data_IF_748504220726
#
_entry.id   IF_748504220726
#
_cell.length_a   1.000
_cell.length_b   1.000
_cell.length_c   1.000
_cell.angle_alpha   90.00
_cell.angle_beta   90.00
_cell.angle_gamma   90.00
#
_symmetry.space_group_name_H-M   'P 1'
#
loop_
_entity.id
_entity.type
_entity.pdbx_description
1 polymer ?
#
# COMPACT_ATOMS: atom_id res chain seq x y z
N UNK A 1 11.45 17.19 -16.96
CA UNK A 1 10.32 15.82 -18.03
C UNK A 1 10.75 14.89 -16.37
N UNK A 2 9.82 14.26 -15.28
CA UNK A 2 9.82 13.37 -14.81
C UNK A 2 9.30 12.31 -15.54
N UNK A 3 10.12 11.20 -16.12
CA UNK A 3 9.53 10.36 -16.60
C UNK A 3 9.05 9.48 -15.51
N UNK A 4 8.19 8.85 -15.90
CA UNK A 4 7.34 7.70 -15.00
C UNK A 4 8.15 6.16 -15.24
N UNK A 5 8.59 6.00 -16.52
CA UNK A 5 9.32 5.18 -16.50
C UNK A 5 10.58 5.04 -17.59
N UNK A 6 11.67 5.43 -17.31
CA UNK A 6 12.74 5.56 -18.33
C UNK A 6 13.60 4.10 -18.26
N UNK A 7 13.88 4.12 -19.87
CA UNK A 7 15.03 2.98 -20.07
C UNK A 7 16.24 3.61 -20.29
N UNK A 8 17.50 3.15 -19.68
CA UNK A 8 18.76 3.34 -19.75
C UNK A 8 19.68 2.31 -19.97
N UNK A 9 20.40 2.41 -21.06
CA UNK A 9 21.75 1.05 -21.64
C UNK A 9 22.34 1.23 -22.50
N UNK A 10 22.40 0.55 -23.31
CA UNK A 10 23.34 0.23 -24.52
C UNK A 10 22.53 -0.78 -25.51
N UNK A 11 22.40 -0.67 -26.69
CA UNK A 11 21.96 -2.10 -27.33
C UNK A 11 23.22 -2.14 -28.11
N UNK A 12 23.64 -3.46 -28.60
CA UNK A 12 24.21 -3.71 -29.85
C UNK A 12 23.90 -4.41 -30.74
N UNK A 13 23.44 -4.45 -31.80
CA UNK A 13 22.80 -5.22 -32.56
C UNK A 13 22.81 -4.93 -34.66
N UNK A 14 22.93 -5.95 -35.24
CA UNK A 14 22.82 -6.36 -36.71
C UNK A 14 21.58 -5.79 -37.18
N UNK A 15 20.37 -5.30 -37.90
CA UNK A 15 19.60 -4.89 -38.48
C UNK A 15 19.30 -4.82 -40.16
N UNK A 16 18.53 -5.76 -40.59
CA UNK A 16 18.31 -5.53 -41.96
C UNK A 16 16.89 -4.95 -42.33
N UNK A 17 16.84 -3.82 -43.12
CA UNK A 17 15.34 -3.35 -43.08
C UNK A 17 15.33 -3.18 -44.54
N UNK A 18 14.18 -3.24 -44.95
CA UNK A 18 13.21 -3.19 -46.53
C UNK A 18 11.81 -3.09 -46.15
N UNK A 19 11.46 -2.25 -47.05
CA UNK A 19 10.17 -1.60 -47.13
C UNK A 19 9.60 0.12 -46.56
N UNK A 20 8.44 0.38 -46.87
CA UNK A 20 8.06 1.40 -46.01
C UNK A 20 7.35 1.35 -44.75
N UNK A 21 7.33 2.49 -44.33
CA UNK A 21 7.58 3.30 -42.56
C UNK A 21 5.89 2.16 -42.35
N UNK A 22 5.18 2.10 -43.08
CA UNK A 22 3.85 1.70 -42.62
C UNK A 22 3.44 0.43 -42.63
N UNK A 23 4.91 -0.10 -43.24
CA UNK A 23 4.85 -2.03 -43.61
C UNK A 23 6.20 -2.41 -43.75
N UNK A 24 7.04 -2.30 -42.86
CA UNK A 24 8.44 -2.29 -42.27
C UNK A 24 8.68 -4.21 -42.04
N UNK A 25 9.93 -4.43 -43.05
CA UNK A 25 10.39 -5.70 -42.78
C UNK A 25 11.81 -5.39 -41.80
N UNK A 26 11.91 -5.92 -40.87
CA UNK A 26 13.20 -6.08 -40.35
C UNK A 26 13.50 -7.93 -39.38
N UNK A 27 14.57 -7.51 -39.79
CA UNK A 27 15.20 -8.99 -39.13
C UNK A 27 16.66 -8.67 -38.57
N UNK A 28 17.29 -9.27 -37.42
CA UNK A 28 18.46 -9.43 -37.27
C UNK A 28 17.96 -9.96 -35.34
N UNK A 29 19.60 -9.11 -34.71
CA UNK A 29 19.69 -9.64 -33.08
C UNK A 29 19.97 -8.57 -32.39
N UNK A 30 19.45 -8.09 -31.37
CA UNK A 30 19.73 -7.12 -30.18
C UNK A 30 20.06 -7.42 -29.50
N UNK A 31 21.49 -7.41 -28.48
CA UNK A 31 22.15 -7.30 -27.31
C UNK A 31 21.97 -6.44 -26.57
N UNK A 32 21.19 -6.54 -25.56
CA UNK A 32 20.86 -5.12 -24.53
C UNK A 32 22.05 -5.16 -23.43
N UNK A 33 22.47 -4.38 -23.13
CA UNK A 33 24.24 -4.66 -22.13
C UNK A 33 24.14 -3.30 -21.61
N UNK A 34 24.09 -3.71 -20.11
CA UNK A 34 23.45 -2.77 -19.29
C UNK A 34 22.69 -1.93 -19.15
N UNK A 35 21.40 -2.36 -19.69
CA UNK A 35 20.57 -1.58 -19.91
C UNK A 35 19.27 -1.95 -18.61
N UNK A 36 18.43 -1.12 -17.75
CA UNK A 36 17.65 -1.09 -16.62
C UNK A 36 16.56 -0.30 -17.28
N UNK A 37 15.21 -0.95 -16.76
CA UNK A 37 13.75 0.20 -16.72
C UNK A 37 13.89 0.43 -15.26
N UNK A 38 13.77 2.40 -15.29
CA UNK A 38 13.60 2.27 -14.07
C UNK A 38 12.08 3.64 -13.85
N UNK A 39 11.73 3.36 -12.58
CA UNK A 39 10.41 3.98 -11.99
C UNK A 39 10.38 4.83 -10.87
N UNK A 40 11.13 6.04 -11.09
CA UNK A 40 11.38 6.72 -9.47
C UNK A 40 10.42 7.10 -8.75
N UNK A 41 9.25 7.49 -9.28
CA UNK A 41 8.28 7.60 -7.91
C UNK A 41 7.79 6.51 -7.27
N UNK A 42 8.19 5.18 -7.78
CA UNK A 42 7.61 3.86 -7.43
C UNK A 42 8.85 2.80 -6.52
N UNK A 43 9.88 4.00 -6.83
CA UNK A 43 11.06 2.80 -6.10
C UNK A 43 11.49 1.60 -6.80
N UNK A 44 11.10 1.38 -8.37
CA UNK A 44 11.57 0.25 -8.46
C UNK A 44 12.71 0.36 -10.01
N UNK A 45 13.54 -0.43 -9.59
CA UNK A 45 14.57 -0.54 -10.80
C UNK A 45 14.95 -1.85 -11.25
N UNK A 46 14.65 -1.93 -12.45
CA UNK A 46 15.00 -3.64 -13.10
C UNK A 46 15.93 -3.40 -14.33
N UNK A 47 16.57 -4.92 -14.09
CA UNK A 47 17.37 -4.74 -15.12
C UNK A 47 17.68 -6.20 -16.33
N UNK A 48 17.89 -5.81 -17.14
CA UNK A 48 17.83 -6.58 -18.06
C UNK A 48 18.80 -7.57 -18.20
N UNK A 49 18.89 -9.09 -18.32
CA UNK A 49 19.86 -9.95 -18.48
C UNK A 49 20.51 -9.93 -19.94
N UNK A 50 21.55 -9.90 -20.06
CA UNK A 50 22.38 -9.82 -21.25
C UNK A 50 21.92 -11.10 -22.71
N UNK A 51 20.79 -11.04 -22.36
CA UNK A 51 20.33 -12.11 -23.87
C UNK A 51 20.43 -11.38 -25.25
N UNK A 52 20.43 -12.16 -26.22
CA UNK A 52 19.70 -11.94 -27.04
C UNK A 52 18.53 -11.61 -27.43
N UNK A 53 18.23 -10.49 -28.03
CA UNK A 53 16.52 -10.04 -28.44
C UNK A 53 16.40 -10.35 -30.00
N UNK A 54 15.86 -11.56 -30.31
CA UNK A 54 16.01 -12.00 -31.82
C UNK A 54 14.45 -11.27 -32.30
N UNK A 55 14.85 -10.60 -34.36
CA UNK A 55 13.86 -9.89 -34.15
C UNK A 55 13.47 -10.36 -35.57
N UNK A 56 12.52 -11.24 -36.18
CA UNK A 56 12.11 -11.97 -37.14
C UNK A 56 10.85 -11.29 -37.97
N UNK A 57 10.73 -11.08 -38.80
CA UNK A 57 9.47 -10.76 -39.70
C UNK A 57 8.93 -9.51 -39.17
N UNK A 58 9.87 -8.30 -38.48
CA UNK A 58 9.42 -7.42 -38.00
C UNK A 58 8.82 -7.45 -36.57
N UNK A 59 9.39 -8.68 -35.98
CA UNK A 59 8.73 -8.55 -34.95
C UNK A 59 9.66 -9.02 -33.90
N UNK A 60 9.68 -8.33 -32.65
CA UNK A 60 11.04 -8.29 -31.53
C UNK A 60 10.12 -9.55 -30.34
N UNK A 61 11.18 -10.44 -30.61
CA UNK A 61 10.66 -12.00 -30.10
C UNK A 61 11.33 -12.06 -28.32
N UNK A 62 10.40 -12.25 -27.39
CA UNK A 62 11.09 -12.41 -26.06
C UNK A 62 10.87 -13.94 -25.94
N UNK A 63 11.62 -14.91 -25.81
CA UNK A 63 11.89 -15.80 -25.58
C UNK A 63 12.89 -15.86 -24.28
N UNK A 64 11.98 -16.51 -23.24
CA UNK A 64 12.40 -16.32 -22.14
C UNK A 64 13.55 -15.19 -21.28
N UNK A 65 13.12 -14.10 -22.34
CA UNK A 65 13.70 -12.92 -21.60
C UNK A 65 13.56 -12.62 -20.33
N UNK A 66 14.90 -12.37 -19.48
CA UNK A 66 14.47 -12.15 -18.21
C UNK A 66 14.69 -10.45 -17.56
N UNK A 67 14.43 -9.95 -16.61
CA UNK A 67 14.35 -8.85 -16.02
C UNK A 67 14.62 -9.33 -14.69
N UNK A 68 15.86 -8.50 -13.87
CA UNK A 68 15.84 -8.70 -12.94
C UNK A 68 15.32 -7.57 -11.86
N UNK A 69 14.84 -7.20 -10.73
CA UNK A 69 14.89 -6.12 -9.83
C UNK A 69 16.03 -6.09 -9.13
N UNK A 70 15.70 -6.73 -7.62
CA UNK A 70 16.42 -6.40 -6.47
C UNK A 70 17.53 -7.55 -5.85
N UNK A 71 16.93 -8.68 -6.53
CA UNK A 71 17.65 -9.73 -5.98
C UNK A 71 17.42 -11.18 -7.71
N UNK A 72 18.01 -11.93 -7.33
CA UNK A 72 18.44 -13.23 -8.02
C UNK A 72 17.43 -14.01 -8.42
N UNK A 73 15.81 -13.40 -8.22
CA UNK A 73 14.67 -14.20 -8.75
C UNK A 73 14.29 -13.27 -10.17
N UNK A 74 14.31 -13.66 -10.93
CA UNK A 74 14.24 -13.22 -12.62
C UNK A 74 12.49 -12.59 -12.64
N UNK A 75 11.99 -11.82 -13.15
CA UNK A 75 10.96 -11.63 -14.12
C UNK A 75 11.38 -12.04 -15.84
N UNK A 76 10.46 -13.68 -15.64
CA UNK A 76 10.39 -14.11 -16.61
C UNK A 76 9.20 -13.25 -17.93
N UNK A 77 9.70 -12.73 -19.50
CA UNK A 77 8.89 -12.62 -20.25
C UNK A 77 8.85 -13.25 -21.97
N UNK A 78 7.72 -13.44 -21.90
CA UNK A 78 7.37 -14.21 -23.17
C UNK A 78 6.39 -13.19 -24.21
N UNK A 79 6.84 -13.73 -25.64
CA UNK A 79 6.08 -13.23 -26.49
C UNK A 79 6.57 -12.30 -27.61
N UNK A 80 5.84 -11.85 -27.98
CA UNK A 80 6.43 -10.26 -29.09
C UNK A 80 5.70 -9.00 -29.18
N UNK A 81 6.84 -8.11 -29.58
CA UNK A 81 6.39 -6.75 -30.09
C UNK A 81 6.52 -7.06 -31.31
N UNK A 82 5.26 -6.45 -32.07
CA UNK A 82 5.08 -6.81 -33.92
C UNK A 82 5.76 -5.21 -34.33
N UNK A 83 6.17 -4.27 -35.27
CA UNK A 83 6.49 -3.33 -35.08
C UNK A 83 6.58 -3.05 -37.28
N UNK A 84 5.65 -4.20 -37.47
CA UNK A 84 5.36 -4.07 -39.19
C UNK A 84 4.68 -2.77 -39.11
N UNK A 85 4.05 -2.10 -38.76
CA UNK A 85 3.55 -0.87 -38.61
C UNK A 85 3.81 0.17 -37.53
N UNK A 86 5.29 1.06 -38.00
CA UNK A 86 5.69 1.74 -36.38
C UNK A 86 4.38 2.49 -35.98
N UNK A 87 3.61 3.20 -36.72
CA UNK A 87 2.63 3.87 -36.49
C UNK A 87 1.27 3.12 -35.36
N UNK A 88 1.74 1.42 -35.61
CA UNK A 88 0.40 0.79 -34.88
C UNK A 88 1.47 -0.67 -34.54
N UNK A 89 2.43 -0.15 -33.42
CA UNK A 89 2.74 -1.23 -33.33
C UNK A 89 2.09 -2.47 -31.85
N UNK A 90 1.68 -3.66 -32.02
CA UNK A 90 1.53 -4.51 -31.21
C UNK A 90 2.38 -5.32 -30.04
N UNK A 91 2.04 -5.12 -28.71
CA UNK A 91 2.50 -6.11 -27.66
C UNK A 91 1.85 -7.01 -27.74
N UNK A 92 2.22 -8.19 -27.50
CA UNK A 92 1.17 -9.40 -26.74
C UNK A 92 2.38 -10.18 -25.98
N UNK A 93 2.68 -9.91 -24.48
CA UNK A 93 3.76 -10.45 -24.18
C UNK A 93 3.06 -11.44 -22.68
N UNK A 94 3.55 -12.49 -22.12
CA UNK A 94 3.26 -13.04 -20.77
C UNK A 94 4.86 -12.67 -19.94
N UNK A 95 4.19 -12.67 -18.39
CA UNK A 95 4.90 -12.24 -17.80
C UNK A 95 4.89 -13.16 -16.52
N UNK A 96 5.77 -13.68 -15.68
CA UNK A 96 6.11 -14.70 -14.64
C UNK A 96 7.23 -14.39 -13.65
N UNK A 97 7.02 -14.10 -12.87
CA UNK A 97 7.66 -14.02 -11.44
C UNK A 97 7.32 -14.78 -10.10
N UNK A 98 8.70 -15.28 -9.48
CA UNK A 98 8.28 -15.58 -8.36
C UNK A 98 9.49 -15.52 -7.42
N UNK A 99 8.50 -14.98 -5.72
CA UNK A 99 9.60 -14.85 -4.73
C UNK A 99 10.41 -13.45 -5.89
N UNK A 100 9.80 -13.12 -6.21
CA UNK A 100 10.95 -11.13 -6.81
C UNK A 100 10.81 -9.69 -6.06
N UNK A 101 11.75 -9.48 -5.94
CA UNK A 101 11.83 -8.37 -4.83
C UNK A 101 11.72 -7.19 -5.82
N UNK A 102 10.18 -6.59 -6.06
CA UNK A 102 9.57 -5.82 -6.47
C UNK A 102 10.29 -4.68 -5.99
N UNK A 103 10.18 -4.31 -4.58
CA UNK A 103 10.91 -3.19 -3.48
C UNK A 103 11.64 -3.20 -2.70
N UNK A 104 12.62 -2.60 -2.79
CA UNK A 104 13.56 -2.69 -1.94
C UNK A 104 14.52 -1.19 -1.71
N UNK A 105 13.81 -0.68 -1.46
CA UNK A 105 13.20 1.22 -0.85
C UNK A 105 14.02 1.40 0.42
N UNK A 106 14.93 2.20 0.59
CA UNK A 106 15.74 2.50 2.11
C UNK A 106 14.80 3.96 2.22
N UNK A 107 14.93 4.21 3.49
CA UNK A 107 14.20 5.22 4.04
C UNK A 107 15.01 6.12 4.07
N UNK A 108 13.91 7.78 3.46
CA UNK A 108 14.93 8.79 3.70
C UNK A 108 13.40 10.19 3.74
N UNK A 109 14.01 10.66 3.71
CA UNK A 109 13.07 12.37 4.29
C UNK A 109 11.89 12.58 3.46
N UNK A 110 12.23 11.98 2.36
CA UNK A 110 10.92 12.39 0.98
C UNK A 110 10.07 10.99 1.03
N UNK A 111 10.46 9.84 1.52
CA UNK A 111 9.94 8.82 0.99
C UNK A 111 8.40 8.41 1.73
N UNK A 112 7.52 8.31 1.29
CA UNK A 112 5.99 7.72 1.43
C UNK A 112 6.09 6.25 1.53
N UNK A 113 6.68 5.53 0.79
CA UNK A 113 6.86 4.27 1.29
C UNK A 113 8.17 3.45 0.82
N UNK A 114 8.50 2.74 2.33
CA UNK A 114 9.95 2.34 2.04
C UNK A 114 10.11 0.75 2.95
N UNK A 115 11.07 -0.05 2.45
CA UNK A 115 11.02 -1.57 2.56
C UNK A 115 10.89 -2.66 2.04
N UNK A 116 11.19 -3.71 1.98
CA UNK A 116 11.08 -4.67 1.06
C UNK A 116 9.97 -5.24 1.05
N UNK A 117 9.19 -5.51 -0.66
CA UNK A 117 8.39 -6.12 -0.87
C UNK A 117 8.35 -7.20 -1.89
N UNK A 118 8.00 -8.50 -1.81
CA UNK A 118 7.82 -9.82 -2.53
C UNK A 118 7.00 -10.28 -2.96
N UNK A 119 6.86 -10.61 -4.30
CA UNK A 119 5.74 -11.21 -4.72
C UNK A 119 5.92 -12.44 -5.66
N UNK A 120 5.33 -12.89 -5.99
CA UNK A 120 4.76 -13.31 -6.88
C UNK A 120 3.74 -12.89 -8.38
N UNK A 121 4.40 -13.14 -8.89
CA UNK A 121 3.34 -12.26 -10.63
C UNK A 121 2.80 -13.49 -11.17
N UNK A 122 2.22 -12.99 -12.23
CA UNK A 122 1.84 -14.12 -13.54
C UNK A 122 0.64 -12.92 -14.24
N UNK A 123 0.91 -12.17 -15.47
CA UNK A 123 0.52 -11.58 -15.91
C UNK A 123 0.16 -12.05 -17.50
N UNK A 124 -0.42 -11.01 -18.28
CA UNK A 124 -0.24 -10.63 -19.81
C UNK A 124 -0.28 -9.06 -20.17
N UNK A 125 0.10 -8.25 -21.07
CA UNK A 125 -0.19 -7.10 -21.58
C UNK A 125 -0.36 -7.39 -23.17
N UNK A 126 -1.24 -6.87 -23.44
CA UNK A 126 -1.79 -6.91 -24.85
C UNK A 126 -2.17 -6.06 -25.17
N UNK A 127 -1.87 -5.71 -27.10
CA UNK A 127 -2.52 -5.01 -27.50
C UNK A 127 -1.79 -4.12 -28.12
N UNK A 128 -2.57 -2.30 -28.91
CA UNK A 128 -1.66 -1.46 -29.59
C UNK A 128 -0.95 -0.85 -28.20
N UNK A 129 0.65 -0.57 -28.64
CA UNK A 129 1.42 0.07 -27.05
C UNK A 129 1.19 1.55 -27.16
N UNK A 130 -0.36 2.34 -27.42
CA UNK A 130 -1.26 3.44 -27.83
C UNK A 130 -1.89 3.16 -26.29
N UNK A 131 -2.31 1.69 -26.63
CA UNK A 131 -3.88 1.28 -25.73
C UNK A 131 -3.51 -0.14 -25.13
N UNK A 132 -2.60 -0.36 -24.26
CA UNK A 132 -2.45 -1.59 -23.74
C UNK A 132 -3.02 -2.16 -22.68
N UNK A 133 -3.37 -3.45 -22.34
CA UNK A 133 -4.47 -4.05 -21.48
C UNK A 133 -3.45 -4.55 -20.78
N UNK A 134 -3.01 -5.08 -19.45
CA UNK A 134 -2.65 -5.67 -18.50
C UNK A 134 -3.89 -6.39 -17.29
N UNK A 135 -3.53 -7.91 -17.82
CA UNK A 135 -4.44 -8.99 -16.59
C UNK A 135 -3.62 -9.63 -15.62
N UNK A 136 -3.93 -10.04 -14.83
CA UNK A 136 -2.68 -11.00 -14.08
C UNK A 136 -3.21 -10.88 -12.44
N UNK A 137 -2.40 -11.70 -11.87
CA UNK A 137 -2.61 -11.93 -10.25
C UNK A 137 -1.14 -11.57 -9.72
N UNK A 138 -0.84 -10.81 -8.50
CA UNK A 138 -0.10 -9.98 -7.94
C UNK A 138 -0.10 -11.17 -6.39
N UNK A 139 0.92 -11.87 -6.03
CA UNK A 139 1.12 -12.34 -4.49
C UNK A 139 2.16 -11.56 -3.86
N UNK A 140 1.78 -10.77 -2.85
CA UNK A 140 2.57 -10.21 -1.91
C UNK A 140 2.90 -11.36 -0.98
N UNK A 141 4.06 -11.52 -1.14
CA UNK A 141 4.76 -12.78 -0.16
C UNK A 141 5.22 -12.54 1.24
N UNK A 142 4.74 -13.51 2.42
CA UNK A 142 5.23 -13.42 3.85
C UNK A 142 6.16 -12.62 4.24
N UNK A 143 7.05 -12.66 3.34
CA UNK A 143 8.75 -12.26 3.70
C UNK A 143 8.25 -10.77 3.33
N UNK A 144 7.48 -9.94 2.99
CA UNK A 144 7.36 -8.42 2.65
C UNK A 144 7.00 -8.01 4.01
N UNK A 145 7.93 -6.77 4.01
CA UNK A 145 8.19 -6.10 4.91
C UNK A 145 8.28 -4.03 4.84
N UNK A 146 7.14 -3.65 4.77
CA UNK A 146 6.85 -2.71 4.26
C UNK A 146 6.11 -1.23 5.23
N UNK A 147 6.97 -0.11 5.28
CA UNK A 147 5.97 0.80 5.86
C UNK A 147 5.59 1.33 5.05
N UNK A 148 4.27 2.30 5.63
CA UNK A 148 3.98 3.40 4.82
C UNK A 148 3.89 4.30 5.35
N UNK A 149 3.91 6.10 5.32
CA UNK A 149 3.36 7.14 5.91
C UNK A 149 3.25 8.06 5.30
N UNK A 150 1.77 8.47 5.97
CA UNK A 150 0.78 9.19 5.89
C UNK A 150 1.26 10.68 5.89
N UNK A 151 0.84 10.95 5.87
CA UNK A 151 1.28 12.52 5.97
C UNK A 151 0.32 13.75 5.93
N UNK A 152 -0.83 13.16 5.94
CA UNK A 152 -1.65 13.89 6.34
C UNK A 152 -3.01 13.22 6.81
N UNK A 153 -3.01 12.43 8.13
CA UNK A 153 -4.03 12.38 8.72
C UNK A 153 -4.97 12.68 10.04
N UNK A 154 -6.22 13.21 9.94
CA UNK A 154 -6.71 13.37 11.13
C UNK A 154 -6.74 12.67 12.49
N UNK A 155 -5.99 11.49 12.16
CA UNK A 155 -5.83 10.58 13.27
C UNK A 155 -4.54 11.12 14.34
N UNK A 156 -3.49 11.91 14.03
CA UNK A 156 -2.54 12.62 14.55
C UNK A 156 -2.85 13.75 15.25
N UNK A 157 -2.15 14.19 16.62
CA UNK A 157 -2.65 15.32 17.23
C UNK A 157 -1.95 16.40 16.79
N UNK A 158 -0.95 16.06 15.41
CA UNK A 158 -0.35 17.82 14.61
C UNK A 158 -1.51 18.31 13.51
N UNK A 159 -2.85 17.35 13.72
CA UNK A 159 -3.66 18.07 12.32
C UNK A 159 -4.13 19.83 12.96
N UNK A 160 -4.26 20.06 14.54
CA UNK A 160 -4.35 21.52 14.39
C UNK A 160 -3.53 22.35 13.75
N UNK A 161 -2.33 22.22 13.79
CA UNK A 161 -1.08 22.44 13.57
C UNK A 161 -0.30 22.40 12.10
N UNK A 162 -1.09 21.38 11.45
CA UNK A 162 -1.02 21.40 9.86
C UNK A 162 -1.93 22.24 9.26
N UNK A 163 -3.49 22.35 10.06
CA UNK A 163 -4.52 23.44 9.57
C UNK A 163 -4.35 24.33 9.76
N UNK A 164 -3.58 24.68 10.76
CA UNK A 164 -3.10 26.53 10.75
C UNK A 164 -2.20 26.64 9.58
N UNK A 165 -1.00 25.97 9.51
CA UNK A 165 0.17 25.80 8.55
C UNK A 165 -0.84 26.02 6.71
N UNK A 166 -1.51 25.29 6.90
CA UNK A 166 -2.74 25.47 5.53
C UNK A 166 -3.59 26.98 5.63
N UNK A 167 -3.62 27.29 6.28
CA UNK A 167 -4.43 28.84 7.26
C UNK A 167 -3.11 29.73 6.19
N UNK A 168 -2.31 29.49 6.84
CA UNK A 168 -1.11 30.84 6.50
C UNK A 168 -0.48 30.82 5.28
N UNK A 169 -0.97 29.45 4.39
CA UNK A 169 -0.21 29.27 3.25
C UNK A 169 -1.36 29.77 1.94
N UNK A 170 -2.63 30.16 2.76
CA UNK A 170 -3.61 31.00 1.32
C UNK A 170 -2.74 32.64 0.96
N UNK A 171 -2.10 32.99 1.21
CA UNK A 171 -1.39 33.87 0.62
C UNK A 171 -0.26 33.66 -1.08
N UNK A 172 -0.60 32.35 -1.50
CA UNK A 172 -0.07 31.93 -2.22
C UNK A 172 -0.73 31.31 -3.14
N UNK A 173 -2.15 31.05 -3.30
CA UNK A 173 -3.33 30.62 -3.62
C UNK A 173 -3.18 29.40 -5.00
N UNK A 174 -2.71 28.41 -4.45
CA UNK A 174 -3.42 27.29 -5.20
C UNK A 174 -2.64 26.07 -4.06
N UNK A 175 -3.61 24.96 -3.95
CA UNK A 175 -2.72 23.15 -3.68
C UNK A 175 -1.99 23.09 -4.63
N UNK A 176 -0.94 22.78 -4.17
CA UNK A 176 -0.03 21.81 -5.31
C UNK A 176 -0.17 20.58 -5.40
N UNK A 177 -1.52 20.21 -6.53
CA UNK A 177 -1.57 19.26 -6.51
C UNK A 177 -0.41 18.78 -7.36
N UNK A 178 0.41 17.84 -6.61
CA UNK A 178 1.42 16.71 -7.44
C UNK A 178 0.67 15.80 -7.88
N UNK A 179 0.55 16.09 -9.53
CA UNK A 179 -0.23 15.28 -10.45
C UNK A 179 0.88 14.08 -10.33
N UNK A 180 0.45 12.70 -10.42
CA UNK A 180 1.70 11.93 -10.15
C UNK A 180 1.49 11.47 -11.69
N UNK A 181 2.35 11.62 -12.48
CA UNK A 181 3.00 11.57 -14.04
C UNK A 181 1.58 9.73 -14.39
N UNK A 182 1.00 10.32 -14.94
CA UNK A 182 0.15 9.04 -15.81
C UNK A 182 0.54 8.43 -16.86
N UNK A 183 0.40 7.13 -16.84
CA UNK A 183 1.61 5.79 -17.67
C UNK A 183 0.03 6.16 -19.17
N UNK A 184 -0.07 6.96 -19.58
CA UNK A 184 -0.83 6.82 -20.81
C UNK A 184 -0.52 6.06 -21.82
N UNK A 185 -1.74 5.18 -21.87
CA UNK A 185 -2.45 3.81 -22.69
C UNK A 185 -2.25 2.26 -22.35
N UNK A 186 -1.85 2.71 -20.77
CA UNK A 186 -1.70 1.29 -20.20
C UNK A 186 -3.70 1.51 -19.20
N UNK A 187 -4.15 0.48 -19.47
CA UNK A 187 -5.40 0.00 -18.52
C UNK A 187 -4.67 -1.64 -18.10
N UNK A 188 -5.07 -1.33 -16.23
CA UNK A 188 -4.24 -2.40 -15.98
C UNK A 188 -5.71 -2.97 -14.94
N UNK A 189 -5.67 -4.19 -14.45
CA UNK A 189 -6.44 -5.42 -13.96
C UNK A 189 -5.78 -6.11 -12.91
N UNK A 190 -5.43 -6.37 -11.77
CA UNK A 190 -4.83 -7.40 -11.54
C UNK A 190 -5.26 -7.71 -10.08
N UNK A 191 -5.49 -8.70 -9.63
CA UNK A 191 -5.91 -9.61 -8.65
C UNK A 191 -4.90 -9.46 -7.62
N UNK A 192 -5.08 -9.19 -6.71
CA UNK A 192 -3.69 -8.63 -5.65
C UNK A 192 -4.07 -9.71 -4.17
N UNK A 193 -3.48 -10.69 -3.93
CA UNK A 193 -3.47 -11.48 -2.12
C UNK A 193 -2.01 -11.20 -1.20
N UNK A 194 -2.55 -10.82 -0.29
CA UNK A 194 -1.57 -10.50 0.54
C UNK A 194 -1.60 -11.50 1.86
N UNK A 195 -0.47 -12.15 2.18
CA UNK A 195 -0.31 -13.48 2.81
C UNK A 195 0.08 -12.27 4.09
N UNK A 196 -0.70 -13.58 5.25
CA UNK A 196 -1.14 -13.04 6.43
C UNK A 196 0.51 -12.64 6.84
N UNK A 197 1.22 -12.94 6.69
CA UNK A 197 2.50 -13.30 7.77
C UNK A 197 3.12 -12.21 6.86
N UNK A 198 2.47 -11.43 5.68
CA UNK A 198 3.33 -9.84 5.47
C UNK A 198 3.19 -8.71 6.53
N UNK A 199 4.30 -8.31 6.70
CA UNK A 199 4.56 -7.32 7.83
C UNK A 199 4.25 -5.48 6.97
N UNK A 200 2.95 -4.84 7.31
CA UNK A 200 3.13 -3.64 6.74
C UNK A 200 2.92 -2.52 7.82
N UNK A 201 3.61 -1.61 7.83
CA UNK A 201 3.44 -0.86 9.20
C UNK A 201 2.75 0.41 7.59
N UNK A 202 1.54 1.39 8.84
CA UNK A 202 1.02 2.37 8.62
C UNK A 202 1.40 3.77 9.68
N UNK A 203 2.51 4.49 9.21
CA UNK A 203 2.59 5.62 9.86
C UNK A 203 1.54 6.87 10.24
N UNK A 204 1.31 7.21 11.21
CA UNK A 204 0.20 8.26 10.92
C UNK A 204 0.76 9.31 11.23
N UNK A 205 1.89 9.41 11.15
CA UNK A 205 2.67 10.61 11.53
C UNK A 205 3.84 10.82 11.09
N UNK A 206 4.58 11.98 10.75
CA UNK A 206 5.59 11.88 9.98
C UNK A 206 7.15 11.77 10.80
N UNK A 207 6.98 11.31 11.98
CA UNK A 207 8.23 10.91 13.18
C UNK A 207 7.66 9.38 13.32
N UNK A 208 6.91 8.69 13.16
CA UNK A 208 6.23 7.38 12.97
C UNK A 208 6.34 7.16 14.19
N UNK A 209 5.73 8.12 15.07
CA UNK A 209 5.42 7.81 16.81
C UNK A 209 4.00 7.24 16.51
N UNK A 210 3.16 7.90 15.86
CA UNK A 210 1.87 6.87 16.07
C UNK A 210 1.48 6.15 14.68
N UNK A 211 1.33 5.16 14.71
CA UNK A 211 1.17 3.92 13.72
C UNK A 211 0.26 2.82 13.91
N UNK A 212 -0.22 2.07 13.60
CA UNK A 212 -0.88 0.95 13.03
C UNK A 212 0.11 -0.18 12.49
N UNK A 213 0.58 -1.30 13.42
CA UNK A 213 1.27 -2.35 12.82
C UNK A 213 -0.08 -3.46 12.14
N UNK A 214 0.13 -3.85 10.78
CA UNK A 214 -0.77 -4.77 9.72
C UNK A 214 0.08 -5.98 9.64
N UNK A 215 -0.66 -6.93 10.43
CA UNK A 215 -0.49 -7.89 9.93
C UNK A 215 -1.87 -8.95 9.84
N UNK A 216 -2.25 -9.07 8.75
CA UNK A 216 -3.52 -9.77 8.26
C UNK A 216 -3.09 -10.08 6.32
N UNK A 217 -4.12 -10.38 5.88
CA UNK A 217 -4.30 -10.60 4.66
C UNK A 217 -5.59 -10.11 3.99
N UNK A 218 -6.07 -10.57 2.75
CA UNK A 218 -6.69 -10.29 1.92
C UNK A 218 -6.69 -10.71 0.51
N UNK A 219 -7.93 -10.69 -0.22
CA UNK A 219 -8.05 -10.64 -1.74
C UNK A 219 -8.56 -9.21 -2.32
N UNK A 220 -7.94 -8.28 -3.11
CA UNK A 220 -8.01 -6.72 -3.37
C UNK A 220 -7.93 -7.16 -5.07
N UNK A 221 -8.47 -5.99 -5.86
CA UNK A 221 -8.17 -5.89 -7.16
C UNK A 221 -7.44 -4.37 -7.10
N UNK A 222 -6.50 -4.85 -7.92
CA UNK A 222 -5.79 -3.39 -8.54
C UNK A 222 -6.31 -2.82 -9.69
N UNK A 223 -6.71 -1.54 -10.28
CA UNK A 223 -6.86 -1.10 -11.75
C UNK A 223 -6.10 -0.14 -11.69
N UNK A 224 -5.42 0.33 -12.64
CA UNK A 224 -5.01 1.40 -13.65
C UNK A 224 -5.41 2.19 -14.62
N UNK A 225 -5.99 3.11 -14.68
CA UNK A 225 -6.08 3.78 -16.39
C UNK A 225 -5.24 5.43 -16.17
N UNK A 226 -5.21 6.22 -17.18
CA UNK A 226 -4.82 6.80 -17.43
C UNK A 226 -5.60 8.36 -16.66
N UNK A 227 -6.78 8.46 -17.04
CA UNK A 227 -7.92 9.23 -16.67
C UNK A 227 -7.80 9.06 -14.50
N UNK A 228 -7.81 7.62 -13.98
CA UNK A 228 -8.86 7.67 -13.18
C UNK A 228 -6.96 7.06 -12.08
N UNK A 229 -6.17 6.60 -12.77
CA UNK A 229 -5.02 6.43 -11.59
C UNK A 229 -5.35 4.78 -11.35
N UNK A 230 -4.32 5.06 -9.95
CA UNK A 230 -4.52 3.47 -9.63
C UNK A 230 -5.70 3.54 -8.54
N UNK A 231 -6.42 2.62 -9.01
CA UNK A 231 -7.43 1.75 -7.42
C UNK A 231 -7.65 0.58 -7.33
N UNK A 232 -8.06 0.74 -5.87
CA UNK A 232 -7.85 -0.88 -4.93
C UNK A 232 -9.33 -0.68 -4.55
N UNK A 233 -9.78 -1.77 -4.68
CA UNK A 233 -11.06 -2.50 -4.15
C UNK A 233 -10.89 -3.80 -3.25
N UNK A 234 -11.71 -4.08 -2.32
CA UNK A 234 -11.16 -5.02 -1.26
C UNK A 234 -10.93 -4.77 0.12
N UNK A 235 -11.27 -6.43 0.79
CA UNK A 235 -11.11 -5.75 2.09
C UNK A 235 -9.68 -6.70 2.47
N UNK A 236 -9.03 -5.79 3.54
CA UNK A 236 -7.80 -6.76 4.36
C UNK A 236 -8.25 -7.11 5.62
N UNK A 237 -7.69 -7.51 5.90
CA UNK A 237 -8.65 -8.07 7.13
C UNK A 237 -7.22 -8.82 8.53
N UNK A 238 -7.26 -7.84 9.44
CA UNK A 238 -6.44 -7.82 10.25
C UNK A 238 -6.62 -8.74 11.04
N UNK A 239 -5.64 -9.75 11.29
CA UNK A 239 -5.59 -11.13 12.49
C UNK A 239 -4.66 -10.50 13.77
N UNK A 240 -3.23 -10.19 13.64
CA UNK A 240 -2.92 -9.63 15.15
C UNK A 240 -1.89 -8.28 14.28
N UNK A 241 -1.78 -7.05 15.30
CA UNK A 241 -1.30 -6.33 14.97
C UNK A 241 -1.42 -5.10 16.53
N UNK A 242 -0.63 -4.36 16.13
CA UNK A 242 -0.64 -3.13 17.27
C UNK A 242 -0.79 -1.80 16.89
N UNK A 243 -1.41 -1.08 17.53
CA UNK A 243 -1.86 0.36 17.22
C UNK A 243 -0.85 1.43 18.38
N UNK A 244 0.05 2.42 18.22
CA UNK A 244 0.92 2.75 18.85
C UNK A 244 -0.03 4.33 18.26
N UNK A 245 -1.01 4.52 19.44
CA UNK A 245 -1.41 6.11 19.47
C UNK A 245 -1.14 6.73 20.51
N UNK A 246 -1.27 8.08 20.81
CA UNK A 246 -1.22 9.26 21.67
C UNK A 246 -2.37 10.25 21.27
N UNK A 247 -2.93 11.00 22.65
CA UNK A 247 -3.89 11.74 22.27
C UNK A 247 -3.36 12.77 23.54
N UNK A 248 -3.75 14.16 23.25
CA UNK A 248 -3.65 14.95 24.46
C UNK A 248 -3.15 14.77 25.70
N UNK A 249 -4.27 13.89 26.09
CA UNK A 249 -4.54 13.42 27.26
C UNK A 249 -4.26 12.53 27.87
N UNK A 250 -4.03 11.42 26.95
CA UNK A 250 -3.78 10.09 26.97
C UNK A 250 -2.26 10.03 25.92
N UNK A 251 -1.42 9.69 27.35
CA UNK A 251 0.24 9.75 26.90
C UNK A 251 0.28 8.39 25.72
N UNK A 252 1.25 7.68 25.07
CA UNK A 252 1.41 7.56 24.18
C UNK A 252 0.95 6.04 24.25
N UNK A 253 0.09 5.10 23.87
CA UNK A 253 -0.56 4.07 24.46
C UNK A 253 -0.16 2.75 22.97
N UNK A 254 0.21 1.64 23.66
CA UNK A 254 0.59 0.52 22.83
C UNK A 254 -0.89 -0.47 22.88
N UNK A 255 -2.30 -0.96 21.87
CA UNK A 255 -3.10 -1.15 21.38
C UNK A 255 -2.85 -2.61 21.04
N UNK A 256 -3.99 -3.72 21.14
CA UNK A 256 -3.43 -4.42 20.48
C UNK A 256 -4.96 -4.78 19.44
N UNK A 257 -4.49 -4.92 19.10
CA UNK A 257 -5.60 -4.75 17.58
C UNK A 257 -6.60 -6.39 17.59
N UNK A 258 -8.24 -6.10 17.53
CA UNK A 258 -8.54 -7.00 17.92
C UNK A 258 -9.06 -8.01 16.08
N UNK A 259 -9.31 -9.23 16.47
CA UNK A 259 -9.75 -10.02 14.92
C UNK A 259 -10.81 -9.86 14.60
N UNK A 260 -10.60 -9.70 13.65
CA UNK A 260 -11.56 -9.23 12.57
C UNK A 260 -11.88 -7.92 12.39
N UNK A 261 -10.72 -7.09 12.83
CA UNK A 261 -10.70 -5.96 12.47
C UNK A 261 -10.30 -5.83 11.07
N UNK A 262 -10.69 -4.66 10.13
CA UNK A 262 -10.76 -4.94 8.88
C UNK A 262 -10.10 -3.39 8.13
N UNK A 263 -9.58 -3.14 6.85
CA UNK A 263 -9.58 -2.21 6.28
C UNK A 263 -10.06 -2.41 5.07
N UNK A 264 -11.11 -1.47 4.20
CA UNK A 264 -12.31 -1.91 2.91
C UNK A 264 -11.85 -0.75 2.06
N UNK A 265 -10.87 -1.16 0.56
CA UNK A 265 -10.72 -0.23 -0.13
C UNK A 265 -11.80 -0.21 -1.41
N UNK A 266 -12.18 0.86 -1.40
CA UNK A 266 -13.72 1.28 -2.64
C UNK A 266 -12.88 1.82 -3.11
N UNK A 267 -11.56 2.33 -3.67
CA UNK A 267 -11.45 2.84 -5.15
C UNK A 267 -10.03 3.28 -4.86
N UNK A 268 -10.00 4.51 -3.65
CA UNK A 268 -9.31 5.18 -3.63
C UNK A 268 -8.11 4.80 -2.65
N UNK A 269 -7.28 4.58 -3.09
CA UNK A 269 -6.19 3.61 -1.96
C UNK A 269 -5.50 4.20 -0.97
N UNK A 270 -5.61 5.68 -0.87
CA UNK A 270 -5.28 6.56 0.32
C UNK A 270 -6.46 7.17 1.44
N UNK A 271 -7.80 6.46 1.15
CA UNK A 271 -8.63 6.50 1.81
C UNK A 271 -9.39 5.96 1.97
N UNK A 272 -9.05 4.54 2.35
CA UNK A 272 -9.96 3.59 2.64
C UNK A 272 -10.91 3.57 3.87
N UNK A 273 -12.01 2.98 3.82
CA UNK A 273 -13.01 2.48 4.84
C UNK A 273 -11.88 1.75 6.10
N UNK A 274 -11.95 2.56 7.40
CA UNK A 274 -11.65 1.64 8.92
C UNK A 274 -12.51 0.81 9.31
N UNK A 275 -12.85 -0.22 9.66
CA UNK A 275 -13.43 -0.84 10.75
C UNK A 275 -11.86 -1.62 11.82
N UNK A 276 -11.42 -1.11 12.86
CA UNK A 276 -10.37 -1.43 13.73
C UNK A 276 -11.15 -1.27 14.84
N UNK A 277 -11.07 -1.92 15.64
CA UNK A 277 -11.07 -2.27 17.16
C UNK A 277 -9.61 -2.71 18.10
N UNK A 278 -9.54 -1.58 18.45
CA UNK A 278 -8.04 -1.62 19.57
C UNK A 278 -7.67 -1.69 20.81
N UNK A 279 -7.22 -2.07 21.74
CA UNK A 279 -7.61 -2.68 22.95
C UNK A 279 -6.61 -2.88 24.14
N UNK A 280 -6.54 -2.50 24.71
CA UNK A 280 -5.62 -2.72 25.99
C UNK A 280 -6.39 -3.07 27.21
N UNK A 281 -5.75 -4.36 28.33
CA UNK A 281 -6.42 -4.46 29.37
C UNK A 281 -6.02 -4.06 30.24
N UNK A 282 -7.01 -3.00 31.41
CA UNK A 282 -6.66 -2.50 32.48
C UNK A 282 -6.99 -3.28 33.96
N UNK A 283 -6.17 -3.12 34.43
CA UNK A 283 -6.35 -3.73 35.78
C UNK A 283 -6.53 -2.81 37.22
N UNK A 284 -7.61 -2.43 37.38
CA UNK A 284 -7.74 -1.33 38.68
C UNK A 284 -8.87 -1.94 39.77
N UNK A 285 -8.55 -1.29 40.74
CA UNK A 285 -9.22 -1.23 42.15
C UNK A 285 -10.61 -0.56 42.13
N UNK A 286 -12.25 -1.33 42.31
CA UNK A 286 -13.06 -0.72 42.26
C UNK A 286 -13.60 -0.84 43.54
N UNK A 287 -14.08 0.47 43.98
CA UNK A 287 -14.74 0.76 45.75
C UNK A 287 -16.13 0.48 45.48
N UNK A 288 -16.99 -0.55 45.80
CA UNK A 288 -18.41 -1.00 46.35
C UNK A 288 -18.75 -0.57 47.55
N UNK A 289 -18.96 0.91 47.79
CA UNK A 289 -19.18 1.22 49.15
C UNK A 289 -18.35 1.07 50.46
N UNK A 290 -19.07 0.36 51.54
CA UNK A 290 -18.07 0.37 52.78
C UNK A 290 -17.58 -1.10 52.46
N UNK A 291 -16.46 -0.99 52.45
CA UNK A 291 -15.49 -2.04 52.08
C UNK A 291 -13.93 -1.66 51.53
N UNK A 292 -13.06 -3.19 51.29
CA UNK A 292 -11.84 -3.06 50.86
C UNK A 292 -12.31 -3.10 48.95
N UNK A 293 -11.90 -2.13 48.60
CA UNK A 293 -12.06 -2.31 46.93
C UNK A 293 -11.38 -3.46 46.63
N UNK A 294 -12.20 -4.49 45.45
CA UNK A 294 -11.75 -5.49 44.47
C UNK A 294 -11.11 -5.22 43.31
N UNK A 295 -9.90 -6.12 43.06
CA UNK A 295 -9.60 -5.32 41.91
C UNK A 295 -10.17 -6.41 40.08
N UNK A 296 -10.05 -5.55 39.70
CA UNK A 296 -11.15 -6.40 38.04
C UNK A 296 -10.32 -5.77 36.91
N UNK A 297 -10.49 -6.28 36.01
CA UNK A 297 -10.15 -6.50 34.65
C UNK A 297 -10.70 -5.66 33.75
N UNK A 298 -10.64 -4.77 33.44
CA UNK A 298 -11.00 -3.87 31.98
C UNK A 298 -10.50 -3.97 30.87
N UNK A 299 -11.43 -3.81 29.49
CA UNK A 299 -10.79 -3.93 28.56
C UNK A 299 -11.16 -2.72 27.68
N UNK A 300 -9.99 -1.69 27.77
CA UNK A 300 -10.24 -0.20 27.46
C UNK A 300 -9.28 0.13 25.73
N UNK A 301 -10.26 0.84 25.19
CA UNK A 301 -9.66 0.80 23.72
C UNK A 301 -10.57 2.43 23.10
N UNK A 302 -10.03 2.04 21.22
CA UNK A 302 -10.70 2.94 20.15
C UNK A 302 -11.52 1.97 19.55
N UNK A 303 -12.43 2.71 18.83
CA UNK A 303 -12.86 1.66 17.71
C UNK A 303 -12.61 3.13 16.75
N UNK A 304 -11.72 2.91 15.37
CA UNK A 304 -12.03 3.39 14.17
C UNK A 304 -13.23 3.21 13.41
N UNK A 305 -13.41 3.81 12.76
CA UNK A 305 -14.56 3.90 11.81
C UNK A 305 -14.54 4.67 10.56
N UNK A 306 -15.78 4.71 9.57
CA UNK A 306 -15.64 5.63 8.70
C UNK A 306 -14.28 5.68 7.75
N UNK A 307 -14.12 7.39 7.26
CA UNK A 307 -12.54 6.45 6.56
C UNK A 307 -11.08 7.45 6.89
N UNK A 308 -10.35 7.25 6.18
CA UNK A 308 -8.87 7.10 7.15
C UNK A 308 -8.94 9.04 7.10
N UNK A 309 -9.06 9.91 6.05
CA UNK A 309 -9.30 11.32 6.17
C UNK A 309 -10.44 11.92 6.96
N UNK A 310 -11.37 11.24 7.19
CA UNK A 310 -12.16 11.51 8.40
C UNK A 310 -12.78 10.52 9.04
N UNK A 311 -11.72 10.15 9.74
CA UNK A 311 -12.32 9.06 11.02
C UNK A 311 -13.33 9.30 11.77
N UNK A 312 -14.09 8.36 12.45
CA UNK A 312 -14.75 8.23 13.43
C UNK A 312 -14.02 7.30 14.64
N UNK A 313 -13.77 8.26 16.05
CA UNK A 313 -12.84 7.86 16.70
C UNK A 313 -14.50 7.73 18.15
N UNK A 314 -13.86 6.23 18.84
CA UNK A 314 -15.12 6.05 19.71
C UNK A 314 -14.27 5.33 20.81
N UNK A 315 -14.41 5.56 22.11
CA UNK A 315 -13.50 5.13 22.78
C UNK A 315 -14.25 4.08 23.91
N UNK A 316 -13.98 3.05 23.94
CA UNK A 316 -14.58 1.97 25.05
C UNK A 316 -14.97 1.11 25.56
N UNK A 317 -15.32 0.81 26.53
CA UNK A 317 -14.80 0.24 27.77
C UNK A 317 -15.71 -1.27 28.29
N UNK A 318 -15.29 -2.06 28.59
CA UNK A 318 -16.09 -3.44 28.74
C UNK A 318 -14.95 -4.17 30.32
N UNK A 319 -15.88 -4.85 30.63
CA UNK A 319 -15.30 -5.86 31.78
C UNK A 319 -16.18 -6.82 31.85
N UNK A 320 -15.95 -7.91 30.82
CA UNK A 320 -16.76 -8.95 30.64
C UNK A 320 -16.58 -10.31 31.63
N UNK A 321 -15.60 -10.15 32.27
CA UNK A 321 -15.57 -11.34 33.35
C UNK A 321 -15.93 -10.82 34.87
N UNK A 322 -16.66 -9.48 35.04
CA UNK A 322 -17.65 -9.22 35.90
C UNK A 322 -18.75 -8.50 35.30
N UNK A 323 -20.05 -9.16 35.63
CA UNK A 323 -21.01 -9.47 35.29
C UNK A 323 -21.86 -8.20 35.78
N UNK A 324 -21.90 -7.58 37.26
CA UNK A 324 -22.03 -6.50 37.76
C UNK A 324 -21.71 -5.25 36.61
N UNK A 325 -20.44 -5.47 36.51
CA UNK A 325 -19.63 -4.12 35.96
C UNK A 325 -20.30 -3.99 34.55
N UNK A 326 -20.27 -5.21 34.14
CA UNK A 326 -20.68 -4.99 32.46
C UNK A 326 -21.68 -4.61 32.49
N UNK A 327 -22.98 -5.02 33.38
CA UNK A 327 -24.62 -4.45 33.45
C UNK A 327 -24.30 -3.06 33.51
N UNK A 328 -23.84 -2.87 34.59
CA UNK A 328 -23.52 -1.10 35.09
C UNK A 328 -23.60 -0.24 33.73
N UNK A 329 -22.35 -0.61 33.12
CA UNK A 329 -21.50 -0.13 31.38
C UNK A 329 -22.69 0.03 30.59
N UNK A 330 -23.78 -1.13 30.57
CA UNK A 330 -24.64 -0.80 29.59
C UNK A 330 -25.81 -0.33 29.98
N UNK A 331 -25.96 -0.09 31.03
CA UNK A 331 -26.71 1.03 31.69
C UNK A 331 -26.71 2.34 30.40
N UNK A 332 -25.19 2.71 30.73
CA UNK A 332 -24.81 3.88 30.43
C UNK A 332 -24.92 4.33 28.99
N UNK A 333 -24.70 5.57 28.48
CA UNK A 333 -25.04 5.88 27.26
C UNK A 333 -23.24 5.60 26.71
N UNK A 334 -23.41 5.46 25.44
CA UNK A 334 -22.07 5.54 24.57
C UNK A 334 -20.77 6.57 25.14
N UNK A 335 -21.34 8.05 25.63
CA UNK A 335 -20.65 8.84 25.58
C UNK A 335 -20.09 9.01 27.39
N UNK A 336 -20.99 8.11 28.11
CA UNK A 336 -20.34 7.95 29.62
C UNK A 336 -19.18 6.89 29.17
N UNK A 337 -19.56 5.94 28.88
CA UNK A 337 -18.60 4.78 28.45
C UNK A 337 -17.54 5.19 28.02
N UNK A 338 -17.23 6.05 27.10
CA UNK A 338 -16.08 6.91 26.74
C UNK A 338 -15.21 7.44 27.52
N UNK A 339 -16.29 8.35 27.98
CA UNK A 339 -15.05 9.44 28.92
C UNK A 339 -14.49 8.39 30.05
N UNK A 340 -15.80 6.98 30.58
CA UNK A 340 -14.49 6.15 31.45
C UNK A 340 -13.55 5.48 30.96
N UNK A 341 -13.69 5.29 29.37
CA UNK A 341 -12.54 4.74 28.65
C UNK A 341 -11.27 5.32 28.59
N UNK A 342 -11.53 7.01 28.81
CA UNK A 342 -10.22 7.84 28.36
C UNK A 342 -9.74 8.10 29.93
N UNK A 343 -10.42 8.10 30.66
CA UNK A 343 -10.08 8.13 32.46
C UNK A 343 -9.50 6.98 32.59
N UNK A 344 -9.20 6.55 32.20
CA UNK A 344 -8.77 5.08 32.75
C UNK A 344 -7.58 4.46 32.19
N UNK A 345 -7.77 4.62 30.75
CA UNK A 345 -6.33 5.03 30.09
C UNK A 345 -5.30 5.76 30.38
N UNK A 346 -5.96 7.09 30.80
CA UNK A 346 -5.15 8.28 30.84
C UNK A 346 -4.22 7.83 32.46
N UNK A 347 -5.29 7.54 33.56
CA UNK A 347 -4.92 7.01 34.88
C UNK A 347 -4.85 5.46 35.48
N UNK A 348 -5.85 5.12 34.45
CA UNK A 348 -5.72 3.47 35.21
C UNK A 348 -6.08 3.46 36.23
N UNK A 349 -7.43 4.45 36.52
CA UNK A 349 -8.52 4.25 37.60
C UNK A 349 -9.82 4.34 36.73
N UNK A 350 -10.50 3.46 37.56
CA UNK A 350 -12.19 3.42 37.57
C UNK A 350 -12.73 4.86 38.31
N UNK A 351 -13.52 5.43 37.95
CA UNK A 351 -14.15 6.90 38.32
C UNK A 351 -15.21 7.13 37.85
#
# INVERSE_FOLDING_TARGET
HDQLIGMKGYGEGALKMKGALSNLDIDGEVYLDSAYLVSVPYGISMRFANDPVRITDSKLLFENFMMYANNESPLNIQGSLDFTNIEKMMLDIRMRAQNFLLIDAKENARSEAFGKAYVNFYGAMRGPVSNLKMQGKLDVLGNTDMTYVLKESELTTDTQLDELVKFTNFKSGKPVVVERPALEGLNMMLGMSIDESAHILCALNADQTNYIDLMGGGDLTMTYNSVDGIGITGKYTLNNGKMKYSLPVIPLKTFDIQDGSYIEFNGDPFNPTLNITATENVRTTVNEGQGTGRSVDFICGVKLSQTLNKPGIQFIVSSPNDATLQDELNTMSIEERGKIAITMLASGMYL
#
